data_IF_823675235829
#
_entry.id   IF_823675235829
#
_cell.length_a   1.000
_cell.length_b   1.000
_cell.length_c   1.000
_cell.angle_alpha   90.00
_cell.angle_beta   90.00
_cell.angle_gamma   90.00
#
_symmetry.space_group_name_H-M   'P 1'
#
loop_
_entity.id
_entity.type
_entity.pdbx_description
1 polymer ?
#
# COMPACT_ATOMS: atom_id res chain seq x y z
N UNK A 1 3.24 -37.94 37.57
CA UNK A 1 2.26 -36.55 37.76
C UNK A 1 3.20 -35.42 37.91
N UNK A 2 3.12 -34.37 37.24
CA UNK A 2 1.86 -33.85 35.94
C UNK A 2 2.88 -33.63 35.07
N UNK A 3 1.92 -33.78 33.95
CA UNK A 3 2.83 -32.74 32.22
C UNK A 3 1.85 -31.95 32.67
N UNK A 4 1.90 -30.83 30.72
CA UNK A 4 2.14 -29.90 30.85
C UNK A 4 1.36 -28.84 30.39
N UNK A 5 1.50 -27.39 30.55
CA UNK A 5 1.06 -26.24 30.20
C UNK A 5 1.31 -25.10 30.59
N UNK A 6 1.46 -24.21 29.83
CA UNK A 6 1.31 -23.43 28.27
C UNK A 6 2.46 -22.63 27.50
N UNK A 7 2.45 -23.74 26.52
CA UNK A 7 2.91 -22.98 25.05
C UNK A 7 2.29 -21.55 24.54
N UNK A 8 2.82 -20.65 25.02
CA UNK A 8 2.67 -18.80 24.61
C UNK A 8 2.98 -19.33 23.11
N UNK A 9 2.72 -19.53 22.05
CA UNK A 9 2.75 -19.15 21.00
C UNK A 9 1.50 -18.26 20.76
N UNK A 10 2.48 -17.03 20.80
CA UNK A 10 2.02 -16.08 19.54
C UNK A 10 1.92 -16.14 18.11
N UNK A 11 0.61 -16.32 17.66
CA UNK A 11 0.91 -16.04 15.81
C UNK A 11 1.47 -14.78 16.27
N UNK A 12 2.61 -14.31 15.80
CA UNK A 12 2.79 -13.42 15.02
C UNK A 12 1.81 -12.98 13.77
N UNK A 13 1.32 -12.10 13.89
CA UNK A 13 0.24 -12.30 12.01
C UNK A 13 1.30 -12.01 11.42
N UNK A 14 1.02 -12.65 9.84
CA UNK A 14 2.27 -11.94 9.02
C UNK A 14 2.04 -10.15 8.98
N UNK A 15 3.18 -9.61 9.56
CA UNK A 15 3.63 -8.40 9.21
C UNK A 15 3.69 -8.32 7.91
N UNK A 16 2.83 -8.10 6.73
CA UNK A 16 2.60 -7.64 5.84
C UNK A 16 3.98 -6.21 5.06
N UNK A 17 4.75 -6.62 4.54
CA UNK A 17 5.69 -5.76 3.89
C UNK A 17 5.27 -4.47 3.98
N UNK A 18 5.64 -3.25 4.60
CA UNK A 18 5.36 -1.80 4.05
C UNK A 18 6.62 -1.55 3.17
N UNK A 19 6.22 -1.24 2.06
CA UNK A 19 7.22 -0.49 1.34
C UNK A 19 6.83 1.24 0.22
N UNK A 20 7.59 1.89 -0.39
CA UNK A 20 6.90 3.25 -0.58
C UNK A 20 5.95 2.74 -2.10
N UNK A 21 4.70 2.83 -2.59
CA UNK A 21 4.10 2.97 -3.74
C UNK A 21 5.11 3.12 -5.34
N UNK A 22 5.95 3.64 -5.02
CA UNK A 22 7.14 4.01 -6.03
C UNK A 22 7.88 2.29 -6.69
N UNK A 23 8.05 1.67 -5.57
CA UNK A 23 8.28 0.30 -5.39
C UNK A 23 7.75 -0.90 -6.01
N UNK A 24 6.27 -0.51 -6.00
CA UNK A 24 5.42 -2.09 -6.63
C UNK A 24 6.26 -2.00 -7.96
N UNK A 25 5.82 -3.48 -8.22
CA UNK A 25 5.97 -3.60 -10.07
C UNK A 25 4.69 -3.54 -10.50
N UNK A 26 4.66 -3.31 -11.68
CA UNK A 26 3.85 -3.42 -12.78
C UNK A 26 2.52 -5.04 -12.50
N UNK A 27 1.08 -4.73 -12.49
CA UNK A 27 0.76 -5.83 -12.40
C UNK A 27 0.04 -5.50 -10.23
N UNK A 28 0.74 -5.42 -9.53
CA UNK A 28 0.78 -5.48 -8.40
C UNK A 28 -0.79 -5.15 -7.65
N UNK A 29 -1.18 -5.68 -6.95
CA UNK A 29 -2.22 -5.24 -6.32
C UNK A 29 -1.21 -5.23 -4.54
N UNK A 30 -1.71 -4.13 -4.15
CA UNK A 30 -1.53 -2.95 -2.71
C UNK A 30 -2.07 -2.18 -2.03
N UNK A 31 -2.46 -2.01 -0.72
CA UNK A 31 -3.54 -1.46 0.03
C UNK A 31 -2.19 -0.14 0.74
N UNK A 32 -2.71 0.66 0.71
CA UNK A 32 -2.32 2.49 0.75
C UNK A 32 -2.44 2.10 2.47
N UNK A 33 -1.20 2.02 3.51
CA UNK A 33 -1.35 1.72 5.13
C UNK A 33 -1.45 3.31 5.48
N UNK A 34 -0.32 3.83 4.76
CA UNK A 34 -0.13 5.30 5.54
C UNK A 34 0.31 6.69 4.19
N UNK A 35 0.42 7.86 4.72
CA UNK A 35 1.07 9.07 3.77
C UNK A 35 2.37 9.13 4.81
N UNK A 36 3.36 9.00 3.92
CA UNK A 36 4.86 10.10 4.76
C UNK A 36 4.99 11.31 5.02
N UNK A 37 3.52 12.19 4.08
CA UNK A 37 3.83 13.42 4.76
C UNK A 37 2.26 13.61 5.21
N UNK A 38 1.78 15.06 5.71
CA UNK A 38 0.96 15.38 5.96
C UNK A 38 0.02 16.23 5.52
N UNK A 39 -0.90 17.20 5.76
CA UNK A 39 -1.81 18.35 5.46
C UNK A 39 -2.32 18.38 4.03
N UNK A 40 -2.19 19.33 2.97
CA UNK A 40 -2.36 19.42 1.81
C UNK A 40 -1.86 18.18 0.59
N UNK A 41 -0.65 17.53 1.58
CA UNK A 41 -0.46 16.24 0.23
C UNK A 41 -2.11 15.51 0.61
N UNK A 42 -2.12 15.12 1.66
CA UNK A 42 -3.26 13.98 2.15
C UNK A 42 -4.38 14.56 1.77
N UNK A 43 -4.76 15.56 1.86
CA UNK A 43 -5.85 16.13 0.98
C UNK A 43 -6.03 15.81 -0.46
N UNK A 44 -4.62 16.16 -1.08
CA UNK A 44 -5.12 16.15 -2.82
C UNK A 44 -5.10 15.05 -3.30
N UNK A 45 -4.37 13.53 -2.43
CA UNK A 45 -4.74 12.50 -2.62
C UNK A 45 -6.12 11.84 -2.12
N UNK A 46 -6.79 12.29 -1.27
CA UNK A 46 -7.77 11.84 -0.57
C UNK A 46 -9.49 12.13 -1.48
N UNK A 47 -9.06 13.62 -2.48
CA UNK A 47 -9.87 13.83 -3.67
C UNK A 47 -9.40 13.54 -4.84
N UNK A 48 -8.31 12.71 -5.33
CA UNK A 48 -8.32 12.17 -5.69
C UNK A 48 -8.70 10.26 -6.26
N UNK A 49 -9.00 10.14 -4.94
CA UNK A 49 -9.57 9.07 -4.08
C UNK A 49 -8.45 7.84 -3.35
N UNK A 50 -7.16 8.79 -3.68
CA UNK A 50 -6.45 7.32 -3.19
C UNK A 50 -6.54 7.61 -1.59
N UNK A 51 -6.61 6.98 -0.13
CA UNK A 51 -7.09 7.05 0.64
C UNK A 51 -6.18 5.79 1.56
N UNK A 52 -6.10 6.16 2.99
CA UNK A 52 -6.03 4.59 3.44
C UNK A 52 -7.14 3.46 3.60
N UNK A 53 -6.12 2.92 3.23
CA UNK A 53 -7.37 1.46 3.57
C UNK A 53 -7.54 0.85 2.10
N UNK A 54 -7.06 1.86 0.81
CA UNK A 54 -7.43 2.16 -0.26
C UNK A 54 -6.62 0.57 -1.26
N UNK A 55 -7.17 0.01 -1.76
CA UNK A 55 -6.46 -0.66 -3.11
C UNK A 55 -6.61 -0.13 -4.08
N UNK A 56 -4.58 -0.93 -5.05
CA UNK A 56 -4.71 0.05 -5.71
C UNK A 56 -3.80 -1.31 -6.47
N UNK A 57 -4.41 -1.43 -7.94
CA UNK A 57 -3.48 -1.97 -8.91
C UNK A 57 -2.71 -1.33 -10.02
N UNK A 58 -1.29 -1.21 -9.89
CA UNK A 58 -0.03 -1.35 -10.73
C UNK A 58 -0.55 -1.72 -12.06
N UNK A 59 -0.75 -0.44 -13.05
CA UNK A 59 -1.38 -0.83 -14.66
C UNK A 59 0.34 -0.62 -15.42
N UNK A 60 0.34 0.10 -14.86
CA UNK A 60 2.06 0.99 -15.80
C UNK A 60 2.98 1.66 -15.00
N UNK A 61 3.96 1.74 -14.88
CA UNK A 61 5.40 1.96 -14.01
C UNK A 61 6.31 2.14 -15.37
N UNK A 62 6.25 3.77 -15.96
CA UNK A 62 7.42 4.20 -16.71
C UNK A 62 7.91 5.56 -16.20
N UNK A 63 9.04 5.83 -17.34
CA UNK A 63 9.96 6.97 -16.85
C UNK A 63 9.21 8.61 -16.74
N UNK A 64 9.20 8.41 -15.18
CA UNK A 64 8.37 10.23 -14.87
C UNK A 64 7.10 9.46 -13.86
N UNK A 65 6.38 8.50 -14.08
CA UNK A 65 5.18 7.98 -13.00
C UNK A 65 4.51 6.66 -12.87
N UNK A 66 3.67 6.63 -12.56
CA UNK A 66 2.80 5.21 -12.01
C UNK A 66 1.43 5.68 -12.73
N UNK A 67 0.62 4.51 -13.10
CA UNK A 67 -1.11 4.80 -13.51
C UNK A 67 -1.00 3.59 -12.36
N UNK A 68 -2.23 4.03 -11.98
CA UNK A 68 -2.86 3.06 -11.10
C UNK A 68 -4.19 2.54 -11.23
N UNK A 69 -4.86 1.61 -10.68
CA UNK A 69 -6.19 1.22 -10.69
C UNK A 69 -6.72 1.40 -9.40
N UNK A 70 -8.04 2.11 -9.46
CA UNK A 70 -8.51 2.12 -8.09
C UNK A 70 -10.09 1.58 -8.38
N UNK A 71 -10.28 0.54 -8.02
CA UNK A 71 -11.78 0.23 -9.18
C UNK A 71 -11.28 0.49 -10.44
N UNK A 72 -12.51 1.07 -10.92
CA UNK A 72 -12.60 1.63 -12.18
C UNK A 72 -11.83 2.97 -12.48
N UNK A 73 -11.14 4.34 -11.74
CA UNK A 73 -10.87 4.61 -11.38
C UNK A 73 -9.50 4.60 -11.98
N UNK A 74 -9.19 5.23 -13.45
CA UNK A 74 -7.38 5.77 -13.77
C UNK A 74 -7.16 6.60 -13.30
N UNK A 75 -5.82 6.60 -12.19
CA UNK A 75 -4.81 7.46 -11.12
C UNK A 75 -3.32 7.56 -11.99
N UNK A 76 -3.02 8.50 -13.33
CA UNK A 76 -1.82 8.79 -13.34
C UNK A 76 -1.26 9.48 -11.79
N UNK A 77 0.03 9.48 -11.31
CA UNK A 77 0.84 9.97 -10.16
C UNK A 77 2.64 10.25 -10.88
N UNK A 78 2.88 11.29 -10.32
CA UNK A 78 4.42 11.13 -10.57
C UNK A 78 4.82 10.34 -9.31
N UNK A 79 6.16 9.62 -9.78
CA UNK A 79 7.17 9.11 -9.06
C UNK A 79 7.23 9.66 -7.63
N UNK A 80 7.51 11.06 -7.57
CA UNK A 80 7.83 11.93 -6.14
C UNK A 80 6.87 11.89 -5.34
N UNK A 81 5.52 11.81 -6.40
CA UNK A 81 4.07 11.36 -5.07
C UNK A 81 3.95 9.66 -4.76
N UNK A 82 4.40 8.83 -5.45
CA UNK A 82 4.60 7.56 -4.95
C UNK A 82 5.59 7.33 -4.37
N UNK A 83 6.19 7.57 -4.03
CA UNK A 83 7.18 7.69 -3.14
C UNK A 83 6.94 8.25 -1.38
N UNK A 84 5.55 8.77 -1.61
CA UNK A 84 5.22 9.44 -0.28
C UNK A 84 3.95 8.47 0.35
N UNK A 85 3.50 7.81 -0.37
CA UNK A 85 2.61 6.70 0.19
C UNK A 85 3.40 4.98 0.59
N UNK A 86 2.98 4.77 1.94
CA UNK A 86 3.20 3.60 2.13
C UNK A 86 2.19 2.52 1.62
N UNK A 87 2.73 1.11 0.93
CA UNK A 87 1.95 0.13 0.88
C UNK A 87 2.10 -1.18 1.16
N UNK A 88 1.18 -2.05 1.77
CA UNK A 88 1.78 -3.38 1.76
C UNK A 88 0.91 -3.94 0.47
N UNK A 89 1.50 -5.41 0.41
CA UNK A 89 0.90 -6.41 -0.73
C UNK A 89 -0.79 -7.01 -0.36
N UNK A 90 -1.77 -7.18 -1.17
CA UNK A 90 -2.86 -7.56 -1.12
C UNK A 90 -2.72 -9.02 -1.56
N UNK A 91 -2.72 -9.78 -1.17
CA UNK A 91 -2.89 -11.07 -1.18
C UNK A 91 -4.08 -11.38 -2.57
N UNK A 92 -4.06 -12.42 -3.85
CA UNK A 92 -4.72 -12.24 -4.34
C UNK A 92 -6.14 -12.63 -4.53
#
# INVERSE_FOLDING_TARGET
MKSPAHLQTNPSLPTQPVFPLSMASEGARVRVVSFVNGGAFNRRLTEIGINIGAELIVRQCQCGGMVLMRGNARIAIGFGMAHKIAVSPVEP
#
